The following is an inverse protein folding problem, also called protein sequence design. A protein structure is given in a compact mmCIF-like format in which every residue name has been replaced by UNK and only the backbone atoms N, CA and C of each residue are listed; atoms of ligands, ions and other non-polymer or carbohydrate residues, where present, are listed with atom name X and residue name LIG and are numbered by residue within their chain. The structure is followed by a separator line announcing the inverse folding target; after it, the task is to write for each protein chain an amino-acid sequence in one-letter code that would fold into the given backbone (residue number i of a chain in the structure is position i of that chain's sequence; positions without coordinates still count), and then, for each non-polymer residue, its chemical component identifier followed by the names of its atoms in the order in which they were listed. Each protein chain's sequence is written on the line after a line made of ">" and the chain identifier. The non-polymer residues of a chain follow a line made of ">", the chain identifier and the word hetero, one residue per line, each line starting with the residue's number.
data_IF_596920321014
#
_entry.id   IF_596920321014
#
_cell.length_a   1.000
_cell.length_b   1.000
_cell.length_c   1.000
_cell.angle_alpha   90.00
_cell.angle_beta   90.00
_cell.angle_gamma   90.00
#
_symmetry.space_group_name_H-M   'P 1'
#
loop_
_entity.id
_entity.type
_entity.pdbx_description
1 polymer ?
#
# COMPACT_ATOMS: atom_id res chain seq x y z
N UNK A 1 -17.69 11.68 -12.93
CA UNK A 1 -18.36 12.35 -12.27
C UNK A 1 -18.92 11.46 -10.75
N UNK A 2 -19.55 10.71 -11.09
CA UNK A 2 -19.53 9.20 -10.32
C UNK A 2 -18.72 8.68 -9.33
N UNK A 3 -17.40 8.81 -9.88
CA UNK A 3 -16.44 7.85 -9.37
C UNK A 3 -15.99 9.06 -8.91
N UNK A 4 -15.41 10.28 -8.70
CA UNK A 4 -14.76 11.31 -8.22
C UNK A 4 -15.86 11.27 -6.49
N UNK A 5 -17.02 11.29 -6.32
CA UNK A 5 -17.82 11.62 -5.60
C UNK A 5 -17.71 10.17 -4.34
N UNK A 6 -17.52 9.13 -5.23
CA UNK A 6 -17.15 8.37 -4.25
C UNK A 6 -16.37 7.94 -3.77
N UNK A 7 -14.68 8.53 -3.93
CA UNK A 7 -13.62 8.83 -3.50
C UNK A 7 -14.01 9.74 -2.33
N UNK A 8 -14.19 11.02 -2.77
CA UNK A 8 -14.61 11.20 -1.20
C UNK A 8 -15.35 11.26 -0.51
N UNK A 9 -16.22 10.45 -0.75
CA UNK A 9 -16.77 9.76 0.54
C UNK A 9 -16.10 9.15 1.22
N UNK A 10 -15.84 8.22 0.61
CA UNK A 10 -14.69 7.12 1.33
C UNK A 10 -13.24 7.46 1.99
N UNK A 11 -12.71 8.66 1.37
CA UNK A 11 -11.34 9.52 1.86
C UNK A 11 -11.87 9.82 3.34
N UNK A 12 -13.63 10.61 3.11
CA UNK A 12 -14.13 11.34 4.15
C UNK A 12 -13.90 10.27 5.47
N UNK A 13 -14.47 9.16 5.06
CA UNK A 13 -14.67 8.52 5.89
C UNK A 13 -13.88 7.55 6.36
N UNK A 14 -12.72 7.39 6.01
CA UNK A 14 -11.41 6.94 6.12
C UNK A 14 -10.73 7.64 7.82
N UNK A 15 -10.43 9.14 7.04
CA UNK A 15 -9.98 10.17 7.89
C UNK A 15 -10.98 10.27 9.01
N UNK A 16 -11.94 10.04 8.94
CA UNK A 16 -12.84 10.40 10.36
C UNK A 16 -12.50 8.93 11.21
N UNK A 17 -12.53 7.92 10.51
CA UNK A 17 -11.98 7.08 11.34
C UNK A 17 -10.45 6.97 11.66
N UNK A 18 -9.63 7.55 11.19
CA UNK A 18 -8.89 7.74 11.78
C UNK A 18 -8.18 8.66 12.97
N UNK A 19 -8.99 9.21 12.79
CA UNK A 19 -9.32 10.66 14.07
C UNK A 19 -9.80 10.10 14.93
N UNK A 20 -10.67 8.98 15.22
CA UNK A 20 -10.95 8.33 15.88
C UNK A 20 -10.20 6.96 16.84
N UNK A 21 -9.68 6.38 16.08
CA UNK A 21 -8.91 5.23 15.91
C UNK A 21 -8.15 5.60 17.35
N UNK A 22 -7.21 6.60 17.78
CA UNK A 22 -6.38 6.69 19.10
C UNK A 22 -7.11 6.44 20.38
N UNK A 23 -8.49 6.99 20.20
CA UNK A 23 -9.24 6.79 21.33
C UNK A 23 -9.51 5.30 21.34
N UNK A 24 -10.24 4.22 20.47
CA UNK A 24 -10.66 3.24 20.71
C UNK A 24 -10.10 2.61 19.27
N UNK A 25 -8.90 1.88 19.03
CA UNK A 25 -8.52 1.24 17.50
C UNK A 25 -8.89 0.17 17.63
N UNK A 26 -9.12 -0.48 18.63
CA UNK A 26 -10.11 -2.07 18.49
C UNK A 26 -11.28 -2.23 17.66
N UNK A 27 -12.33 -0.90 18.10
CA UNK A 27 -13.25 -0.56 17.42
C UNK A 27 -13.15 0.11 16.33
N UNK A 28 -12.23 0.99 16.26
CA UNK A 28 -12.19 1.79 14.80
C UNK A 28 -11.85 0.92 13.61
N UNK A 29 -11.01 0.14 14.13
CA UNK A 29 -10.20 -0.67 12.72
C UNK A 29 -11.81 -1.58 12.36
N UNK A 30 -12.49 -2.32 13.72
CA UNK A 30 -13.91 -3.19 12.95
C UNK A 30 -14.57 -2.56 12.27
N UNK A 31 -14.45 -1.59 12.99
CA UNK A 31 -15.71 -0.11 12.32
C UNK A 31 -15.39 -0.23 10.94
N UNK A 32 -14.06 0.00 10.35
CA UNK A 32 -13.69 0.25 9.10
C UNK A 32 -13.63 -1.17 8.40
N UNK A 33 -13.20 -2.31 8.93
CA UNK A 33 -13.43 -3.54 8.30
C UNK A 33 -14.94 -3.60 7.82
N UNK A 34 -15.98 -3.91 8.62
CA UNK A 34 -17.03 -3.75 8.52
C UNK A 34 -17.70 -2.91 7.32
N UNK A 35 -17.77 -1.93 7.59
CA UNK A 35 -17.44 -0.84 6.05
C UNK A 35 -17.19 -1.24 5.41
N UNK A 36 -16.26 -1.75 4.71
CA UNK A 36 -15.41 -1.96 3.64
C UNK A 36 -15.84 -3.46 2.78
N UNK A 37 -16.67 -4.11 3.80
CA UNK A 37 -17.24 -5.40 3.97
C UNK A 37 -18.78 -4.66 2.63
N UNK A 38 -19.01 -3.70 3.56
CA UNK A 38 -20.95 -2.83 3.49
C UNK A 38 -20.47 -2.68 1.46
N UNK A 39 -19.39 -2.14 1.67
CA UNK A 39 -19.02 -1.50 0.02
C UNK A 39 -18.62 -2.26 -1.04
N UNK A 40 -18.08 -3.63 -0.33
CA UNK A 40 -17.48 -4.35 -1.34
C UNK A 40 -18.36 -4.69 -2.56
N UNK A 41 -17.29 -5.23 -3.97
CA UNK A 41 -18.12 -5.77 -5.08
C UNK A 41 -17.72 -6.78 -5.31
N UNK A 42 -18.05 -7.88 -5.96
CA UNK A 42 -17.65 -9.31 -6.45
C UNK A 42 -16.48 -10.13 -5.03
N UNK A 43 -16.58 -11.37 -5.42
CA UNK A 43 -16.09 -12.65 -4.99
C UNK A 43 -14.62 -11.87 -4.36
N UNK A 44 -13.44 -11.39 -4.58
CA UNK A 44 -12.56 -10.96 -4.31
C UNK A 44 -12.48 -9.80 -3.03
N UNK A 45 -12.90 -9.19 -2.99
CA UNK A 45 -12.60 -7.83 -2.00
C UNK A 45 -13.63 -8.66 -1.08
N UNK A 46 -15.33 -9.26 -0.91
CA UNK A 46 -15.82 -9.70 0.05
C UNK A 46 -15.39 -10.76 0.74
N UNK A 47 -14.38 -11.75 0.19
CA UNK A 47 -13.24 -12.60 0.70
C UNK A 47 -12.10 -11.90 2.05
N UNK A 48 -11.55 -11.14 0.69
CA UNK A 48 -10.67 -10.15 1.61
C UNK A 48 -11.05 -9.67 3.03
N UNK A 49 -12.37 -8.83 2.99
CA UNK A 49 -12.83 -7.95 3.91
C UNK A 49 -13.17 -9.36 5.09
N UNK A 50 -13.59 -10.25 4.45
CA UNK A 50 -14.48 -11.29 5.87
C UNK A 50 -12.95 -12.14 6.48
N UNK A 51 -12.05 -12.25 5.37
CA UNK A 51 -11.15 -13.03 6.09
C UNK A 51 -10.09 -11.69 7.36
N UNK A 52 -10.07 -10.48 7.04
CA UNK A 52 -9.80 -9.43 7.78
C UNK A 52 -10.70 -9.42 9.25
N UNK A 53 -11.74 -9.51 8.61
CA UNK A 53 -13.05 -9.83 9.87
C UNK A 53 -12.72 -10.68 10.91
N UNK A 54 -12.62 -12.30 10.27
CA UNK A 54 -12.13 -13.31 11.12
C UNK A 54 -10.97 -12.78 12.17
N UNK A 55 -10.05 -12.33 11.14
CA UNK A 55 -8.89 -12.18 11.72
C UNK A 55 -8.66 -11.07 13.55
N UNK A 56 -10.04 -10.35 13.24
CA UNK A 56 -10.34 -9.13 14.30
C UNK A 56 -11.50 -9.90 15.26
N UNK A 57 -11.86 -10.74 15.03
CA UNK A 57 -12.60 -11.48 16.22
C UNK A 57 -12.56 -11.68 17.29
N UNK A 58 -11.15 -12.56 17.73
CA UNK A 58 -10.68 -12.40 18.82
C UNK A 58 -10.21 -11.16 19.30
N UNK A 59 -10.84 -10.81 21.01
CA UNK A 59 -10.59 -9.51 21.27
C UNK A 59 -8.35 -9.84 21.72
N UNK A 60 -7.98 -11.07 21.83
CA UNK A 60 -6.74 -10.97 22.28
C UNK A 60 -5.77 -11.24 21.03
N UNK A 61 -6.69 -11.08 19.22
CA UNK A 61 -5.59 -11.34 18.08
C UNK A 61 -4.85 -10.23 18.51
N UNK A 62 -3.52 -10.65 17.95
CA UNK A 62 -2.13 -9.98 17.51
C UNK A 62 -2.27 -8.84 16.79
N UNK A 63 -3.16 -8.80 15.93
CA UNK A 63 -3.71 -7.62 14.87
C UNK A 63 -3.64 -6.43 15.86
N UNK A 64 -4.63 -6.31 16.65
CA UNK A 64 -4.76 -5.23 17.64
C UNK A 64 -3.78 -4.79 17.77
N UNK A 65 -2.50 -4.95 18.94
CA UNK A 65 -1.29 -4.52 18.94
C UNK A 65 -0.49 -3.98 17.93
N UNK A 66 -0.77 -4.53 17.11
CA UNK A 66 -0.04 -4.17 15.29
C UNK A 66 -0.86 -2.96 14.84
N UNK A 67 -2.08 -2.93 14.92
CA UNK A 67 -2.50 -2.15 14.49
C UNK A 67 -2.74 -0.55 15.07
N UNK A 68 -2.39 -0.92 16.68
CA UNK A 68 -2.33 0.32 17.90
C UNK A 68 -0.33 0.84 17.09
N UNK A 69 -0.04 -0.13 17.18
CA UNK A 69 1.06 0.12 17.11
C UNK A 69 1.61 1.01 15.42
N UNK A 70 1.09 0.79 14.76
CA UNK A 70 0.64 1.56 13.26
C UNK A 70 -0.08 3.39 14.05
N UNK A 71 -0.55 3.35 13.96
CA UNK A 71 -2.07 4.49 14.62
C UNK A 71 -1.44 5.20 15.49
N UNK A 72 -0.11 4.39 15.97
CA UNK A 72 0.88 5.77 17.42
C UNK A 72 1.84 5.98 16.53
N UNK A 73 2.37 5.65 15.77
CA UNK A 73 3.38 5.95 15.17
C UNK A 73 3.71 6.29 14.11
N UNK A 74 2.66 6.25 12.82
CA UNK A 74 2.67 6.85 11.72
C UNK A 74 1.02 7.99 11.58
N UNK A 75 1.93 9.00 10.92
CA UNK A 75 1.20 10.01 10.69
C UNK A 75 0.12 10.20 9.73
N UNK A 76 -1.04 10.24 10.25
CA UNK A 76 -2.68 10.01 9.61
C UNK A 76 -2.98 10.11 7.96
N UNK A 77 -2.17 11.16 7.99
CA UNK A 77 -2.33 11.37 6.52
C UNK A 77 -1.30 10.55 5.33
N UNK A 78 -0.59 9.72 6.06
CA UNK A 78 0.80 8.97 5.24
C UNK A 78 -0.83 7.98 5.62
N UNK A 79 -1.17 7.22 6.63
CA UNK A 79 -1.96 6.00 6.56
C UNK A 79 -2.87 6.40 5.62
N UNK A 80 -3.56 7.53 5.61
CA UNK A 80 -4.87 7.80 4.70
C UNK A 80 -4.44 7.70 2.96
N UNK A 81 -3.39 8.28 2.53
CA UNK A 81 -2.66 8.22 1.43
C UNK A 81 -2.51 6.65 0.81
N UNK A 82 -1.82 5.88 1.94
CA UNK A 82 -1.52 4.62 1.81
C UNK A 82 -2.69 3.52 1.56
N UNK A 83 -3.70 3.98 2.28
CA UNK A 83 -5.25 3.36 2.66
C UNK A 83 -5.65 3.46 1.94
N UNK A 84 -5.54 5.00 0.87
CA UNK A 84 -6.59 5.04 -0.71
C UNK A 84 -5.98 4.24 -2.05
N UNK A 85 -4.35 4.21 -1.74
CA UNK A 85 -4.07 3.59 -3.00
C UNK A 85 -4.11 2.20 -2.92
N UNK A 86 -4.43 1.41 -1.81
CA UNK A 86 -4.54 -0.12 -1.47
C UNK A 86 -6.22 -0.22 -1.45
N UNK A 87 -7.13 0.55 -0.63
CA UNK A 87 -8.39 0.76 -0.47
C UNK A 87 -9.56 0.89 -1.83
N UNK A 88 -9.30 2.12 -2.18
CA UNK A 88 -9.71 2.68 -3.26
C UNK A 88 -9.55 2.51 -4.74
N UNK A 89 -7.92 2.71 -4.96
CA UNK A 89 -6.96 2.88 -6.18
C UNK A 89 -7.06 1.42 -6.32
N UNK A 90 -6.67 0.42 -6.06
CA UNK A 90 -6.06 -1.24 -6.24
C UNK A 90 -7.80 -2.08 -5.86
N UNK A 91 -7.90 -2.30 -4.45
CA UNK A 91 -9.15 -2.90 -4.34
C UNK A 91 -10.66 -2.20 -5.12
N UNK A 92 -10.52 -1.21 -5.00
CA UNK A 92 -12.24 -0.60 -5.98
C UNK A 92 -11.87 -0.64 -7.19
N UNK A 93 -10.88 0.51 -7.59
CA UNK A 93 -11.06 0.71 -8.98
C UNK A 93 -10.44 0.32 -9.54
N UNK A 94 -8.94 -0.45 -9.39
CA UNK A 94 -8.15 -1.82 -10.08
C UNK A 94 -9.22 -2.95 -10.44
N UNK A 95 -9.55 -3.16 -9.21
CA UNK A 95 -10.32 -4.67 -9.19
C UNK A 95 -11.73 -4.30 -10.12
N UNK A 96 -12.17 -3.22 -10.17
CA UNK A 96 -13.68 -3.27 -11.37
C UNK A 96 -12.49 -3.53 -12.32
N UNK A 97 -11.51 -2.37 -12.91
CA UNK A 97 -11.54 -3.11 -14.49
C UNK A 97 -10.63 -4.11 -14.66
N UNK A 98 -9.58 -4.66 -13.75
CA UNK A 98 -9.13 -5.68 -13.94
C UNK A 98 -10.29 -6.66 -14.18
N UNK A 99 -11.83 -6.53 -13.58
CA UNK A 99 -13.09 -7.69 -14.00
C UNK A 99 -13.65 -6.93 -15.64
N UNK A 100 -13.57 -5.79 -15.47
CA UNK A 100 -14.50 -5.52 -16.97
C UNK A 100 -13.18 -6.06 -18.24
N UNK A 101 -11.84 -6.21 -18.08
CA UNK A 101 -11.17 -6.54 -19.31
C UNK A 101 -11.16 -8.12 -19.10
N UNK A 102 -11.02 -8.76 -18.09
CA UNK A 102 -11.09 -10.15 -18.31
C UNK A 102 -12.37 -10.69 -18.82
N UNK A 103 -13.34 -10.10 -18.74
CA UNK A 103 -14.36 -10.48 -19.34
C UNK A 103 -14.55 -10.30 -20.42
N UNK A 104 -13.90 -9.35 -21.13
CA UNK A 104 -13.81 -8.36 -22.88
C UNK A 104 -12.87 -9.54 -22.93
N UNK A 105 -11.93 -10.03 -22.78
CA UNK A 105 -10.26 -10.70 -23.19
C UNK A 105 -10.37 -12.12 -22.71
N UNK A 106 -10.86 -12.64 -21.85
CA UNK A 106 -10.85 -14.06 -21.73
C UNK A 106 -9.42 -14.33 -21.00
N UNK A 107 -8.84 -13.67 -20.43
CA UNK A 107 -7.37 -13.90 -19.83
C UNK A 107 -7.51 -13.22 -17.99
N UNK A 108 -6.84 -13.89 -17.40
CA UNK A 108 -6.35 -13.71 -15.59
C UNK A 108 -5.50 -12.28 -15.83
N UNK A 109 -6.24 -11.18 -15.22
CA UNK A 109 -5.31 -10.57 -14.83
C UNK A 109 -4.76 -10.30 -13.14
N UNK A 110 -3.34 -10.02 -12.97
CA UNK A 110 -2.76 -10.39 -11.37
C UNK A 110 -3.31 -9.19 -11.23
N UNK A 111 -4.15 -8.62 -9.57
CA UNK A 111 -3.99 -7.78 -8.72
C UNK A 111 -2.77 -6.82 -8.56
N UNK A 112 -1.51 -7.45 -8.59
CA UNK A 112 -0.33 -6.99 -8.10
C UNK A 112 0.87 -7.60 -8.97
N UNK A 113 1.46 -6.97 -9.04
CA UNK A 113 3.08 -7.66 -9.87
C UNK A 113 4.41 -7.34 -8.49
N UNK A 114 5.40 -8.53 -8.60
CA UNK A 114 6.39 -8.23 -7.80
C UNK A 114 7.71 -7.86 -9.48
N UNK A 115 8.38 -7.08 -8.83
CA UNK A 115 9.07 -6.76 -9.76
C UNK A 115 10.68 -6.95 -8.89
N UNK A 116 11.39 -7.86 -9.07
CA UNK A 116 12.86 -8.10 -8.65
C UNK A 116 13.81 -6.92 -9.57
N UNK A 117 14.24 -5.75 -8.77
CA UNK A 117 14.98 -5.15 -9.66
C UNK A 117 16.50 -5.06 -9.10
N UNK A 118 17.43 -4.92 -10.27
CA UNK A 118 18.88 -5.09 -10.18
C UNK A 118 19.75 -3.12 -10.45
N UNK A 119 20.16 -2.96 -9.40
CA UNK A 119 20.50 -1.46 -9.93
C UNK A 119 20.78 -1.05 -11.22
N UNK A 120 21.43 -1.69 -11.73
CA UNK A 120 22.57 -1.61 -13.15
C UNK A 120 21.31 -1.73 -13.88
N UNK A 121 20.99 -2.45 -14.02
CA UNK A 121 19.65 -2.78 -15.01
C UNK A 121 18.64 -2.01 -14.95
N UNK A 122 18.11 -1.80 -13.91
CA UNK A 122 17.49 -0.47 -13.24
C UNK A 122 17.73 0.85 -14.12
N UNK A 123 19.04 1.05 -13.46
CA UNK A 123 19.29 2.63 -14.21
C UNK A 123 19.63 2.26 -15.77
N UNK A 124 19.65 1.67 -16.08
CA UNK A 124 19.63 1.68 -17.98
C UNK A 124 18.21 1.84 -18.21
N UNK A 125 17.28 0.97 -17.76
CA UNK A 125 15.89 1.02 -18.06
C UNK A 125 14.57 1.75 -17.65
N UNK A 126 15.04 2.56 -16.98
CA UNK A 126 13.76 3.66 -15.85
C UNK A 126 12.91 3.75 -17.11
N UNK A 127 13.00 3.98 -18.16
CA UNK A 127 11.58 4.41 -18.87
C UNK A 127 10.95 2.86 -19.17
N UNK A 128 11.65 1.96 -19.40
CA UNK A 128 10.73 0.75 -19.34
C UNK A 128 9.71 0.12 -18.08
N UNK A 129 10.76 0.51 -16.61
CA UNK A 129 9.84 0.68 -15.83
C UNK A 129 8.94 1.49 -15.50
N UNK A 130 8.84 2.70 -15.98
CA UNK A 130 7.97 3.81 -15.79
C UNK A 130 6.93 3.34 -16.72
N UNK A 131 6.93 2.88 -18.14
CA UNK A 131 5.90 2.46 -18.79
C UNK A 131 4.89 1.07 -18.30
N UNK A 132 6.40 0.44 -17.96
CA UNK A 132 5.63 -1.10 -17.38
C UNK A 132 4.73 -0.70 -16.09
N UNK A 133 4.36 0.89 -15.37
CA UNK A 133 3.71 1.07 -14.07
C UNK A 133 2.46 1.46 -15.26
N UNK A 134 2.99 2.28 -15.98
CA UNK A 134 2.17 2.86 -16.81
C UNK A 134 0.62 2.07 -17.19
N UNK A 135 1.72 0.82 -17.86
CA UNK A 135 0.19 -0.10 -18.40
C UNK A 135 0.00 -1.04 -17.82
N UNK A 136 0.14 -1.22 -16.40
CA UNK A 136 -0.09 -2.25 -15.37
C UNK A 136 -1.39 -0.92 -15.12
N UNK A 137 -1.52 0.16 -14.65
CA UNK A 137 -2.50 0.72 -14.45
C UNK A 137 -3.82 1.05 -15.87
N UNK A 138 -3.06 1.17 -16.47
CA UNK A 138 -4.33 0.60 -17.69
C UNK A 138 -5.16 -0.70 -17.68
N UNK A 139 -4.53 -1.67 -16.87
CA UNK A 139 -4.81 -2.65 -16.72
C UNK A 139 -5.87 -2.94 -15.23
N UNK A 140 -5.11 -1.95 -14.04
CA UNK A 140 -6.08 -1.85 -13.14
C UNK A 140 -5.21 -2.17 -12.13
N UNK A 141 -4.01 -2.73 -11.89
CA UNK A 141 -2.67 -2.89 -11.35
C UNK A 141 -2.54 -1.44 -10.37
N UNK A 142 -2.76 -1.26 -9.31
CA UNK A 142 -1.84 -0.51 -8.86
C UNK A 142 -1.35 -0.76 -7.08
N UNK A 143 -0.92 -1.90 -7.17
CA UNK A 143 -0.15 -2.54 -6.03
C UNK A 143 0.91 -2.95 -6.36
N UNK A 144 2.41 -3.10 -5.67
CA UNK A 144 3.21 -3.15 -6.65
C UNK A 144 3.68 -3.67 -5.38
N UNK A 145 4.86 -5.20 -5.36
CA UNK A 145 5.79 -5.00 -4.51
C UNK A 145 6.95 -5.22 -5.31
N UNK A 146 8.33 -4.23 -4.87
CA UNK A 146 9.11 -4.31 -5.49
C UNK A 146 10.72 -4.78 -4.64
N UNK A 147 11.26 -5.58 -5.29
CA UNK A 147 13.01 -5.73 -4.22
C UNK A 147 13.98 -5.52 -4.55
N UNK A 148 14.64 -4.49 -4.03
CA UNK A 148 15.66 -4.04 -4.70
C UNK A 148 16.71 -4.15 -3.49
N UNK A 149 17.52 -5.21 -3.71
CA UNK A 149 18.81 -5.30 -2.87
C UNK A 149 19.69 -4.33 -2.39
N UNK A 150 19.84 -3.66 -3.61
CA UNK A 150 21.12 -2.07 -3.65
C UNK A 150 19.89 -1.34 -4.16
N UNK A 151 19.28 -0.36 -3.24
CA UNK A 151 18.96 1.16 -3.70
C UNK A 151 19.52 2.08 -4.25
N UNK A 152 18.83 2.79 -5.71
CA UNK A 152 19.27 3.97 -5.98
C UNK A 152 18.22 5.25 -6.13
N UNK A 153 18.60 6.81 -6.05
CA UNK A 153 18.13 7.52 -6.17
C UNK A 153 16.50 7.84 -7.09
N UNK A 154 17.13 7.52 -8.08
CA UNK A 154 16.57 7.22 -9.30
C UNK A 154 15.24 6.31 -9.24
N UNK A 155 15.15 5.56 -8.23
CA UNK A 155 14.08 4.43 -7.96
C UNK A 155 12.76 5.31 -7.34
N UNK A 156 13.35 5.89 -6.31
CA UNK A 156 12.60 6.85 -6.03
C UNK A 156 11.82 7.97 -6.62
N UNK A 157 12.36 8.25 -7.48
CA UNK A 157 11.78 9.14 -8.70
C UNK A 157 11.01 8.72 -9.38
N UNK A 158 11.30 7.52 -9.57
CA UNK A 158 9.87 6.50 -9.90
C UNK A 158 9.19 6.37 -9.57
N UNK A 159 9.33 6.27 -7.78
CA UNK A 159 7.60 5.82 -7.23
C UNK A 159 6.88 6.68 -6.83
N UNK A 160 7.88 8.50 -6.72
CA UNK A 160 7.22 10.07 -6.85
C UNK A 160 6.36 10.00 -8.08
N UNK A 161 6.60 9.67 -9.26
CA UNK A 161 5.46 9.64 -10.48
C UNK A 161 4.35 9.00 -10.55
N UNK A 162 4.60 7.77 -9.63
CA UNK A 162 3.27 6.85 -9.36
C UNK A 162 2.09 6.92 -8.07
N UNK A 163 2.19 8.00 -7.26
CA UNK A 163 1.93 8.54 -6.39
C UNK A 163 0.77 7.95 -5.73
N UNK A 164 -0.13 7.55 -7.33
CA UNK A 164 -1.61 6.97 -6.94
C UNK A 164 -2.08 5.41 -7.09
N UNK A 165 -0.33 4.75 -6.73
CA UNK A 165 -0.17 3.61 -6.76
C UNK A 165 0.45 3.34 -4.89
N UNK A 166 0.34 1.94 -4.60
CA UNK A 166 0.61 1.31 -3.49
C UNK A 166 1.86 0.47 -3.71
N UNK A 167 3.10 1.07 -2.93
CA UNK A 167 4.61 0.11 -3.32
C UNK A 167 5.18 -0.53 -1.80
N UNK A 168 5.31 -1.34 -1.96
CA UNK A 168 5.86 -2.17 -0.67
C UNK A 168 7.28 -2.93 -1.53
N UNK A 169 8.23 -1.59 -0.89
CA UNK A 169 9.85 -1.66 -1.18
C UNK A 169 10.22 -2.71 0.27
N UNK A 170 10.82 -4.00 -0.56
CA UNK A 170 11.76 -4.42 -0.16
C UNK A 170 12.89 -4.60 -0.27
N UNK A 171 13.97 -4.06 0.62
CA UNK A 171 15.69 -3.98 0.82
C UNK A 171 16.30 -4.20 1.95
N UNK A 172 17.37 -4.14 2.08
CA UNK A 172 18.47 -4.28 2.93
C UNK A 172 18.68 -3.23 3.79
N UNK A 173 18.83 -3.56 5.57
CA UNK A 173 19.68 -1.80 5.93
C UNK A 173 20.40 -1.40 5.23
N UNK A 174 21.16 -2.51 4.92
CA UNK A 174 22.83 -1.54 4.41
C UNK A 174 22.80 -0.56 3.46
N UNK A 175 21.32 -1.26 2.21
CA UNK A 175 21.19 -0.68 1.42
C UNK A 175 20.62 1.67 1.70
N UNK A 176 20.29 1.61 2.61
CA UNK A 176 19.73 2.57 3.17
C UNK A 176 20.75 3.66 3.75
N UNK A 177 20.90 4.72 3.01
CA UNK A 177 22.00 5.40 3.46
C UNK A 177 20.48 7.15 4.22
N UNK A 178 21.07 7.81 4.95
CA UNK A 178 20.70 9.02 5.35
C UNK A 178 19.85 9.85 4.21
N UNK A 179 20.17 10.11 3.51
CA UNK A 179 19.81 10.88 1.95
C UNK A 179 18.23 9.86 1.88
N UNK A 180 18.69 8.58 1.28
CA UNK A 180 17.35 7.85 1.29
C UNK A 180 15.98 7.85 1.94
N UNK A 181 16.57 7.41 3.65
CA UNK A 181 15.64 7.36 4.22
C UNK A 181 15.07 8.71 4.58
N UNK A 182 15.62 10.47 3.83
CA UNK A 182 14.47 11.44 4.23
C UNK A 182 13.94 11.29 2.85
N UNK A 183 14.41 10.71 1.89
CA UNK A 183 13.72 10.56 0.56
C UNK A 183 12.51 9.92 0.42
N UNK A 184 12.89 8.50 1.34
CA UNK A 184 11.16 7.42 1.57
C UNK A 184 10.49 8.41 2.84
N UNK A 185 11.04 9.01 3.74
CA UNK A 185 10.12 9.89 4.43
C UNK A 185 9.05 11.18 4.00
N UNK A 186 9.87 11.36 2.18
CA UNK A 186 8.39 11.98 1.20
C UNK A 186 7.45 10.98 0.71
N UNK A 187 7.68 9.53 0.93
CA UNK A 187 6.47 8.53 0.04
C UNK A 187 5.53 8.16 1.00
N UNK A 188 4.65 8.78 1.20
CA UNK A 188 3.43 8.41 1.80
C UNK A 188 2.71 6.83 1.35
N UNK A 189 3.09 6.65 0.39
CA UNK A 189 2.68 5.54 -0.73
C UNK A 189 3.48 4.59 -1.23
N UNK A 190 4.05 4.61 0.32
CA UNK A 190 5.72 3.44 0.41
C UNK A 190 5.53 2.44 1.59
N UNK A 191 5.23 1.11 1.73
CA UNK A 191 6.28 0.51 2.17
C UNK A 191 7.07 -0.16 2.56
N UNK A 192 8.07 0.23 3.81
CA UNK A 192 9.28 -0.08 3.51
C UNK A 192 9.28 -1.77 4.28
N UNK A 193 10.06 -2.41 3.54
CA UNK A 193 9.91 -3.87 4.31
C UNK A 193 11.81 -3.87 4.33
N UNK A 194 12.40 -4.31 5.52
CA UNK A 194 13.89 -4.07 5.25
C UNK A 194 13.82 -6.03 6.01
N UNK A 195 14.79 -6.87 4.95
CA UNK A 195 15.65 -8.18 5.75
C UNK A 195 16.01 -7.97 6.36
N UNK A 196 15.56 -8.75 7.79
CA UNK A 196 16.19 -9.07 9.31
C UNK A 196 17.49 -9.46 9.02
N UNK A 197 18.28 -8.84 9.60
CA UNK A 197 19.53 -8.65 9.26
C UNK A 197 20.30 -8.19 11.39
N UNK A 198 21.48 -8.16 11.71
CA UNK A 198 22.04 -7.45 12.56
C UNK A 198 21.67 -6.15 12.88
N UNK A 199 21.66 -5.49 11.81
CA UNK A 199 21.42 -3.96 12.01
C UNK A 199 19.89 -3.56 11.45
N UNK A 200 18.77 -4.74 11.12
CA UNK A 200 17.98 -3.94 11.12
C UNK A 200 17.15 -3.15 12.65
N UNK A 201 16.87 -3.91 13.30
CA UNK A 201 16.41 -3.40 14.70
C UNK A 201 16.66 -1.90 14.84
N UNK A 202 17.65 -1.07 14.54
CA UNK A 202 18.66 0.06 14.36
C UNK A 202 18.08 1.08 13.32
N UNK A 203 17.84 0.37 12.80
CA UNK A 203 17.64 1.17 11.28
C UNK A 203 15.88 1.05 11.41
N UNK A 204 15.04 0.37 12.00
CA UNK A 204 13.57 0.35 12.07
C UNK A 204 13.14 1.60 12.76
N UNK A 205 14.21 0.84 13.75
CA UNK A 205 14.17 2.20 14.78
C UNK A 205 14.19 3.72 14.41
N UNK A 206 15.14 3.90 13.86
CA UNK A 206 15.73 5.54 12.92
C UNK A 206 14.56 5.88 11.88
N UNK A 207 13.65 4.70 11.43
CA UNK A 207 12.79 5.08 10.55
C UNK A 207 11.33 5.80 11.09
N UNK A 208 11.32 5.26 12.27
CA UNK A 208 10.32 5.26 13.32
C UNK A 208 10.22 7.07 13.83
N UNK A 209 11.76 7.24 13.96
CA UNK A 209 12.01 8.71 14.44
C UNK A 209 12.08 9.97 13.46
N UNK A 210 11.73 9.58 12.16
CA UNK A 210 11.51 10.25 11.06
C UNK A 210 9.90 10.46 10.20
#
# INVERSE_FOLDING_TARGET
>A
MASSTKRILIETIVRKALRNIQSAPERSIRNLVDMGLSFSKGRFQTRLFQSVQRMLTDEHSAYYPLVRNIVTNVEHDRLLHFGMNVGYNSCTLGARKIREIEAEEAFNIPWTLYLEIDKATFTQHQTDYDDLICQGKELGIYTWFISAGDLCTELFDLLVKHDDCAFALLCRAQSLTDEMLEELAGLPHTLVSIELDEQADVLCSELRNR
#
